data_IF_353018163182
#
_entry.id   IF_353018163182
#
_cell.length_a   1.000
_cell.length_b   1.000
_cell.length_c   1.000
_cell.angle_alpha   90.00
_cell.angle_beta   90.00
_cell.angle_gamma   90.00
#
_symmetry.space_group_name_H-M   'P 1'
#
loop_
_entity.id
_entity.type
_entity.pdbx_description
1 polymer ?
#
# COMPACT_ATOMS: atom_id res chain seq x y z
N UNK A 1 17.46 4.03 -10.59
CA UNK A 1 17.47 4.73 -8.90
C UNK A 1 17.15 6.33 -8.95
N UNK A 2 16.50 6.83 -8.26
CA UNK A 2 16.83 7.83 -7.99
C UNK A 2 17.06 8.48 -6.62
N UNK A 3 17.51 9.26 -6.46
CA UNK A 3 18.10 9.90 -5.14
C UNK A 3 17.03 10.08 -3.97
N UNK A 4 15.67 10.32 -4.26
CA UNK A 4 14.86 10.27 -3.09
C UNK A 4 14.66 8.52 -3.34
N UNK A 5 14.50 7.57 -4.17
CA UNK A 5 14.77 6.35 -3.95
C UNK A 5 15.55 5.43 -3.09
N UNK A 6 16.90 6.24 -2.09
CA UNK A 6 17.62 6.11 -1.41
C UNK A 6 17.39 6.06 -0.09
N UNK A 7 16.37 6.86 0.12
CA UNK A 7 16.05 7.45 1.49
C UNK A 7 14.75 6.06 2.11
N UNK A 8 14.18 5.85 1.11
CA UNK A 8 13.14 4.41 1.22
C UNK A 8 13.80 3.32 1.75
N UNK A 9 12.93 3.06 3.12
CA UNK A 9 13.26 1.82 4.18
C UNK A 9 12.43 0.58 4.03
N UNK A 10 11.42 0.94 3.83
CA UNK A 10 10.49 0.51 3.78
C UNK A 10 10.48 -1.01 2.98
N UNK A 11 9.48 -1.82 3.07
CA UNK A 11 9.07 -3.05 1.83
C UNK A 11 8.16 -3.52 1.55
N UNK A 12 7.38 -3.93 0.94
CA UNK A 12 6.24 -4.36 0.11
C UNK A 12 6.12 -5.88 -0.39
N UNK A 13 5.72 -6.13 0.20
CA UNK A 13 4.62 -7.57 -0.92
C UNK A 13 3.25 -6.88 -1.37
N UNK A 14 3.49 -7.10 -2.87
CA UNK A 14 2.27 -6.78 -3.52
C UNK A 14 1.62 -8.43 -3.72
N UNK A 15 0.30 -8.19 -3.49
CA UNK A 15 -0.89 -8.71 -3.70
C UNK A 15 -1.98 -8.88 -4.53
N UNK A 16 -2.63 -9.60 -5.39
CA UNK A 16 -3.10 -8.85 -6.63
C UNK A 16 -4.47 -9.94 -7.22
N UNK A 17 -5.69 -9.86 -6.98
CA UNK A 17 -6.68 -10.87 -6.81
C UNK A 17 -6.87 -11.38 -8.81
N UNK A 18 -6.94 -12.63 -8.74
CA UNK A 18 -6.69 -13.01 -9.81
C UNK A 18 -7.65 -14.23 -9.68
N UNK A 19 -8.42 -14.40 -11.18
CA UNK A 19 -9.52 -15.77 -11.46
C UNK A 19 -8.22 -16.98 -11.97
N UNK A 20 -8.69 -17.85 -11.71
CA UNK A 20 -7.92 -19.12 -11.84
C UNK A 20 -9.27 -20.52 -11.68
N UNK A 21 -9.10 -20.74 -13.04
CA UNK A 21 -10.31 -21.86 -13.75
C UNK A 21 -9.62 -23.06 -13.02
N UNK A 22 -10.38 -23.96 -12.18
CA UNK A 22 -10.27 -25.39 -11.57
C UNK A 22 -10.91 -26.15 -11.74
N UNK A 23 -10.78 -27.34 -12.19
CA UNK A 23 -12.11 -28.02 -12.88
C UNK A 23 -13.20 -27.28 -13.67
N UNK A 24 -12.90 -26.64 -14.54
CA UNK A 24 -14.40 -26.03 -15.01
C UNK A 24 -15.25 -25.04 -13.93
N UNK A 25 -14.57 -24.76 -12.77
CA UNK A 25 -14.94 -23.62 -11.54
C UNK A 25 -14.57 -22.44 -11.80
N UNK A 26 -14.36 -21.22 -12.15
CA UNK A 26 -13.68 -19.91 -11.62
C UNK A 26 -13.70 -19.63 -10.09
N UNK A 27 -12.25 -19.38 -9.92
CA UNK A 27 -12.16 -19.54 -8.79
C UNK A 27 -11.13 -17.80 -8.35
N UNK A 28 -11.91 -16.98 -7.53
CA UNK A 28 -11.12 -16.00 -7.42
C UNK A 28 -10.02 -16.02 -6.07
N UNK A 29 -8.88 -15.83 -6.48
CA UNK A 29 -7.57 -15.96 -5.56
C UNK A 29 -7.05 -14.83 -5.10
N UNK A 30 -6.09 -14.42 -4.03
CA UNK A 30 -5.14 -13.47 -3.91
C UNK A 30 -3.57 -14.37 -4.52
N UNK A 31 -3.43 -13.71 -5.26
CA UNK A 31 -1.92 -14.33 -5.48
C UNK A 31 -0.80 -13.11 -5.36
N UNK A 32 0.38 -13.67 -5.08
CA UNK A 32 1.50 -12.82 -4.13
C UNK A 32 2.56 -12.40 -6.14
N UNK A 33 2.51 -10.92 -6.55
CA UNK A 33 2.79 -11.18 -7.80
C UNK A 33 4.12 -10.47 -7.68
N UNK A 34 4.59 -9.81 -6.55
CA UNK A 34 5.66 -8.66 -6.21
C UNK A 34 6.22 -8.98 -4.57
N UNK A 35 7.47 -9.40 -4.60
CA UNK A 35 8.26 -9.39 -2.96
C UNK A 35 9.28 -8.65 -3.05
N UNK A 36 9.39 -7.91 -1.83
CA UNK A 36 10.50 -7.29 -1.15
C UNK A 36 10.32 -6.24 -2.20
N UNK A 37 9.44 -5.73 -2.03
CA UNK A 37 9.96 -4.14 -3.31
C UNK A 37 10.02 -2.77 -2.90
N UNK A 38 11.08 -2.12 -2.51
CA UNK A 38 11.19 -0.86 -2.39
C UNK A 38 10.30 0.30 -2.27
N UNK A 39 9.78 0.72 -0.92
CA UNK A 39 8.84 1.47 -1.12
C UNK A 39 9.03 2.86 -0.11
N UNK A 40 8.11 3.69 0.46
CA UNK A 40 8.22 4.63 1.37
C UNK A 40 6.29 4.77 1.60
N UNK A 41 5.94 4.08 3.15
CA UNK A 41 5.00 4.38 3.64
C UNK A 41 4.68 5.45 4.43
N UNK A 42 4.45 6.23 4.17
CA UNK A 42 3.86 7.23 4.93
C UNK A 42 2.40 7.88 5.38
N UNK A 43 2.65 8.95 6.36
CA UNK A 43 1.23 8.86 7.54
C UNK A 43 1.06 10.28 6.87
N UNK A 44 -0.30 10.67 6.47
CA UNK A 44 -0.37 12.30 5.82
C UNK A 44 -1.42 13.11 7.06
N UNK A 45 -2.47 13.26 6.66
CA UNK A 45 -3.02 14.55 7.44
C UNK A 45 -3.27 13.72 9.08
N UNK A 46 -3.28 14.32 10.17
CA UNK A 46 -4.49 14.18 11.51
C UNK A 46 -5.21 14.92 11.35
N UNK A 47 -6.27 14.53 11.25
CA UNK A 47 -7.88 15.72 11.29
C UNK A 47 -8.46 15.27 12.98
N UNK A 48 -8.66 16.07 14.03
CA UNK A 48 -9.96 15.96 14.66
C UNK A 48 -10.90 16.24 14.46
N UNK A 49 -12.04 15.60 13.97
CA UNK A 49 -13.24 15.89 13.56
C UNK A 49 -14.16 15.26 14.71
N UNK A 50 -13.68 15.46 16.06
CA UNK A 50 -14.59 15.06 17.04
C UNK A 50 -15.42 16.30 17.36
N UNK A 51 -16.78 15.95 17.48
CA UNK A 51 -17.69 17.03 17.64
C UNK A 51 -18.06 16.44 19.15
N UNK A 52 -17.90 15.78 19.49
CA UNK A 52 -18.58 15.75 20.90
C UNK A 52 -17.27 15.35 22.44
N UNK A 53 -16.19 16.45 22.31
CA UNK A 53 -14.96 15.82 23.11
C UNK A 53 -14.20 14.31 22.99
N UNK A 54 -14.90 13.44 21.66
CA UNK A 54 -13.98 12.41 21.66
C UNK A 54 -13.31 12.39 20.25
N UNK A 55 -11.81 12.26 20.18
CA UNK A 55 -11.06 12.41 19.14
C UNK A 55 -11.39 11.36 17.92
N UNK A 56 -11.97 11.80 16.44
CA UNK A 56 -12.64 11.05 15.53
C UNK A 56 -11.20 11.19 14.81
N UNK A 57 -9.88 10.25 14.94
CA UNK A 57 -9.27 10.46 13.92
C UNK A 57 -9.04 10.41 12.97
N UNK A 58 -9.30 10.87 11.53
CA UNK A 58 -9.28 10.21 10.52
C UNK A 58 -7.37 10.81 10.27
N UNK A 59 -7.08 9.59 9.76
CA UNK A 59 -5.60 9.59 9.12
C UNK A 59 -6.09 9.09 7.50
N UNK A 60 -5.45 10.02 7.06
CA UNK A 60 -4.46 10.18 5.67
C UNK A 60 -2.84 8.93 5.28
N UNK A 61 -3.30 8.19 4.34
CA UNK A 61 -2.02 7.41 4.53
C UNK A 61 -1.53 7.67 2.87
N UNK A 62 -0.08 7.62 2.34
CA UNK A 62 0.48 7.27 1.35
C UNK A 62 1.16 6.22 1.21
N UNK A 63 1.34 5.61 0.33
CA UNK A 63 2.60 4.78 -0.49
C UNK A 63 3.20 5.24 -1.75
N UNK A 64 4.50 5.58 -1.68
CA UNK A 64 5.44 5.97 -2.69
C UNK A 64 5.89 4.85 -3.03
N UNK A 65 6.08 4.69 -4.27
CA UNK A 65 7.17 3.47 -5.47
C UNK A 65 7.95 3.81 -6.45
N UNK A 66 8.25 2.84 -7.04
CA UNK A 66 9.44 3.24 -7.92
C UNK A 66 8.16 3.64 -9.11
N UNK A 67 8.49 4.75 -10.28
CA UNK A 67 7.54 4.52 -11.47
C UNK A 67 7.42 3.06 -11.87
N UNK A 68 9.04 2.18 -12.50
CA UNK A 68 8.38 0.97 -12.84
C UNK A 68 7.99 -0.37 -12.05
N UNK A 69 7.15 0.27 -10.69
CA UNK A 69 6.56 -0.73 -10.01
C UNK A 69 5.39 -0.68 -10.43
N UNK A 70 5.00 -2.11 -10.70
CA UNK A 70 3.39 -2.67 -10.87
C UNK A 70 2.55 -2.85 -10.16
N UNK A 71 2.31 -1.87 -8.92
CA UNK A 71 1.48 -1.69 -8.36
C UNK A 71 0.12 -1.05 -8.99
N UNK A 72 -1.40 -1.64 -8.52
CA UNK A 72 -2.37 -1.02 -9.40
C UNK A 72 -3.20 -0.93 -7.90
N UNK A 73 -4.29 -0.05 -8.48
CA UNK A 73 -5.25 0.19 -7.51
C UNK A 73 -6.29 -1.28 -7.09
N UNK A 74 -6.69 -1.05 -5.83
CA UNK A 74 -7.17 -2.73 -5.33
C UNK A 74 -6.46 -3.84 -5.20
N UNK A 75 -5.06 -3.52 -5.28
CA UNK A 75 -4.00 -4.37 -4.95
C UNK A 75 -4.02 -4.22 -3.33
N UNK A 76 -4.19 -5.93 -2.45
CA UNK A 76 -3.24 -5.92 -1.29
C UNK A 76 -2.01 -5.56 -1.22
N UNK A 77 -1.42 -4.97 -0.39
CA UNK A 77 -0.18 -5.39 0.04
C UNK A 77 0.18 -5.06 1.51
N UNK A 78 1.29 -5.57 1.93
CA UNK A 78 2.17 -6.14 2.92
C UNK A 78 3.67 -5.06 3.31
N UNK A 79 2.67 -4.07 3.77
CA UNK A 79 4.81 -3.26 3.82
C UNK A 79 4.97 -3.25 5.64
N UNK A 80 6.18 -3.94 5.30
CA UNK A 80 7.26 -4.27 6.00
C UNK A 80 8.18 -2.99 6.42
N UNK A 81 8.36 -2.02 7.59
CA UNK A 81 8.48 -1.01 8.29
C UNK A 81 9.83 -1.42 8.88
N UNK A 82 10.98 -0.18 8.81
CA UNK A 82 12.22 -0.83 9.21
C UNK A 82 12.10 -1.32 10.40
N UNK A 83 11.56 -0.94 11.48
CA UNK A 83 11.01 -1.46 12.91
C UNK A 83 10.39 -3.00 12.53
N UNK A 84 10.45 -3.54 11.71
CA UNK A 84 9.82 -4.94 12.15
C UNK A 84 8.30 -4.84 11.57
N UNK A 85 7.19 -4.26 11.84
CA UNK A 85 6.36 -3.64 11.84
C UNK A 85 5.71 -3.99 10.63
N UNK A 86 4.90 -5.60 9.96
CA UNK A 86 4.02 -5.31 8.83
C UNK A 86 2.26 -4.60 9.47
N UNK A 87 2.06 -3.91 8.27
CA UNK A 87 1.03 -3.15 8.02
C UNK A 87 0.02 -3.84 6.97
N UNK A 88 -0.88 -3.99 6.93
CA UNK A 88 -1.70 -4.47 5.86
C UNK A 88 -2.48 -3.49 5.10
N UNK A 89 -2.49 -2.99 3.95
CA UNK A 89 -2.85 -1.88 3.34
C UNK A 89 -3.81 -2.03 2.09
N UNK A 90 -5.01 -1.51 1.64
CA UNK A 90 -5.71 -1.54 0.64
C UNK A 90 -5.08 -0.33 -0.56
N UNK A 91 -4.38 -0.61 -1.82
CA UNK A 91 -4.53 0.23 -2.76
C UNK A 91 -5.78 0.88 -3.17
N UNK A 92 -5.54 2.48 -2.89
CA UNK A 92 -6.42 3.13 -3.44
C UNK A 92 -6.05 3.88 -4.73
N UNK A 93 -6.51 5.34 -5.30
CA UNK A 93 -6.15 5.79 -6.20
C UNK A 93 -4.45 6.37 -6.52
N UNK A 94 -4.11 6.05 -7.51
CA UNK A 94 -2.47 6.32 -7.71
C UNK A 94 -2.61 7.40 -8.47
N UNK A 95 -1.18 8.17 -8.18
CA UNK A 95 -0.85 9.35 -9.23
C UNK A 95 0.74 9.37 -9.50
N UNK A 96 1.13 9.30 -10.60
CA UNK A 96 2.61 9.38 -11.10
C UNK A 96 3.02 10.54 -11.00
N UNK A 97 4.45 10.68 -10.84
CA UNK A 97 5.17 11.79 -10.55
C UNK A 97 6.36 11.72 -11.49
N UNK A 98 7.35 12.94 -11.73
CA UNK A 98 8.21 12.59 -12.76
C UNK A 98 9.34 11.38 -11.96
N UNK A 99 9.44 10.71 -11.13
CA UNK A 99 10.23 10.30 -10.52
C UNK A 99 10.33 9.13 -10.05
N UNK A 100 8.78 8.71 -9.20
CA UNK A 100 8.21 8.14 -8.51
C UNK A 100 6.51 8.36 -8.66
N UNK A 101 5.95 7.45 -8.26
CA UNK A 101 4.44 6.91 -7.83
C UNK A 101 3.83 7.07 -6.51
N UNK A 102 2.70 7.80 -6.27
CA UNK A 102 1.71 8.10 -5.23
C UNK A 102 1.05 6.97 -5.43
N UNK A 103 0.70 6.66 -3.99
CA UNK A 103 -1.02 5.50 -3.78
C UNK A 103 -1.52 6.22 -2.70
N UNK A 104 -2.41 6.62 -2.76
CA UNK A 104 -3.66 6.60 -1.35
C UNK A 104 -3.43 5.16 -0.83
N UNK A 105 -3.89 5.09 0.15
CA UNK A 105 -3.88 3.61 0.99
C UNK A 105 -4.18 3.36 2.16
N UNK A 106 -5.03 2.41 2.03
CA UNK A 106 -6.24 2.31 3.25
C UNK A 106 -6.17 1.33 4.44
N UNK A 107 -5.80 1.77 5.55
CA UNK A 107 -4.87 0.39 6.69
C UNK A 107 -6.02 -0.63 7.14
N UNK A 108 -6.14 -1.86 6.69
CA UNK A 108 -7.10 -2.36 6.84
C UNK A 108 -6.21 -3.04 8.63
N UNK A 109 -5.64 -3.07 8.81
CA UNK A 109 -5.51 -3.49 10.33
C UNK A 109 -3.81 -3.94 10.27
N UNK A 110 -3.44 -4.05 11.96
CA UNK A 110 -2.31 -4.37 12.13
C UNK A 110 -2.20 -5.87 12.96
N UNK A 111 -1.04 -6.82 12.08
CA UNK A 111 -1.27 -8.12 12.82
C UNK A 111 0.26 -7.51 13.84
#
# INVERSE_FOLDING_TARGET
MTALQRLWKDRMDIYRWEETEIDGVTTSSEVLKYSGVKCHYSKGNLTDTGTDGVPTLVNSYSLFCALETDLKEGDRIEVTQRNGRVVKLSVGEGFPYADHQEFSVKRNGTV
#
